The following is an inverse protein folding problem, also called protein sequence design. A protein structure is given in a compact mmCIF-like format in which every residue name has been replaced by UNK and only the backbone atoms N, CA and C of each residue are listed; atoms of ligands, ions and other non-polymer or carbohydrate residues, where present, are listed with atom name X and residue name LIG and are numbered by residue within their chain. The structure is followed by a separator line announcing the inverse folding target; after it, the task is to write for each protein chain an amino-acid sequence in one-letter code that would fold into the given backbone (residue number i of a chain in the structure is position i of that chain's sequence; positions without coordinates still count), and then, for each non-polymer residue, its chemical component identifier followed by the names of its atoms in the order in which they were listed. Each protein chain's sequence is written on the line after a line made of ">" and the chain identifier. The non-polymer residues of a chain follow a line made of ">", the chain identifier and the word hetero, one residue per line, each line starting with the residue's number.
data_IF_347648931063
#
_entry.id   IF_347648931063
#
_cell.length_a   1.000
_cell.length_b   1.000
_cell.length_c   1.000
_cell.angle_alpha   90.00
_cell.angle_beta   90.00
_cell.angle_gamma   90.00
#
_symmetry.space_group_name_H-M   'P 1'
#
loop_
_entity.id
_entity.type
_entity.pdbx_description
1 polymer ?
#
# COMPACT_ATOMS: atom_id res chain seq x y z
N UNK A 1 -17.86 -7.58 -7.51
CA UNK A 1 -19.02 -6.45 -6.07
C UNK A 1 -17.61 -5.67 -5.43
N UNK A 2 -17.97 -4.57 -5.57
CA UNK A 2 -17.41 -3.48 -4.72
C UNK A 2 -16.84 -3.61 -3.25
N UNK A 3 -15.48 -3.69 -3.28
CA UNK A 3 -14.91 -4.42 -1.53
C UNK A 3 -15.34 -3.26 -0.62
N UNK A 4 -16.05 -3.54 0.43
CA UNK A 4 -15.72 -2.28 1.61
C UNK A 4 -15.12 -2.66 2.98
N UNK A 5 -15.64 -2.08 3.79
CA UNK A 5 -15.09 -2.73 5.36
C UNK A 5 -15.74 -3.52 5.96
N UNK A 6 -17.23 -3.84 5.45
CA UNK A 6 -18.42 -4.82 6.24
C UNK A 6 -17.47 -6.43 4.97
N UNK A 7 -17.30 -6.08 3.58
CA UNK A 7 -16.84 -7.26 3.22
C UNK A 7 -15.72 -7.52 3.35
N UNK A 8 -14.66 -6.64 4.49
CA UNK A 8 -13.26 -7.24 4.60
C UNK A 8 -13.98 -8.08 6.26
N UNK A 9 -14.93 -7.12 7.08
CA UNK A 9 -15.30 -7.92 8.14
C UNK A 9 -15.82 -9.84 7.59
N UNK A 10 -17.11 -9.67 7.08
CA UNK A 10 -17.45 -10.80 6.58
C UNK A 10 -16.50 -11.95 6.33
N UNK A 11 -15.28 -11.01 5.31
CA UNK A 11 -14.34 -12.45 5.08
C UNK A 11 -13.23 -13.16 6.02
N UNK A 12 -13.10 -12.66 7.17
CA UNK A 12 -12.92 -12.98 8.17
C UNK A 12 -13.82 -14.30 8.69
N UNK A 13 -15.19 -13.94 9.00
CA UNK A 13 -16.06 -14.64 9.76
C UNK A 13 -16.77 -15.34 9.12
N UNK A 14 -15.87 -15.62 7.41
CA UNK A 14 -16.22 -16.98 6.94
C UNK A 14 -14.76 -17.67 6.49
N UNK A 15 -13.60 -17.00 7.16
CA UNK A 15 -12.28 -17.56 6.99
C UNK A 15 -11.81 -17.76 5.59
N UNK A 16 -12.20 -16.54 4.72
CA UNK A 16 -11.87 -16.30 3.37
C UNK A 16 -10.74 -15.55 3.38
N UNK A 17 -9.29 -15.42 3.15
CA UNK A 17 -8.07 -14.91 2.77
C UNK A 17 -8.16 -13.92 1.81
N UNK A 18 -7.81 -12.84 2.42
CA UNK A 18 -7.76 -11.30 2.08
C UNK A 18 -6.50 -11.42 1.17
N UNK A 19 -6.52 -10.53 0.07
CA UNK A 19 -5.05 -10.58 -0.75
C UNK A 19 -4.88 -8.91 -0.83
N UNK A 20 -4.45 -7.91 -0.47
CA UNK A 20 -4.26 -6.81 -0.69
C UNK A 20 -2.90 -6.43 -1.13
N UNK A 21 -2.34 -5.29 -2.35
CA UNK A 21 -1.08 -5.21 -2.81
C UNK A 21 -0.83 -3.52 -2.69
N UNK A 22 0.09 -2.95 -2.48
CA UNK A 22 -0.19 -1.28 -3.09
C UNK A 22 -0.34 -1.01 -4.40
N UNK A 23 -0.27 0.41 -4.49
CA UNK A 23 -0.29 0.77 -6.15
C UNK A 23 -0.41 2.21 -6.00
N UNK A 24 0.36 3.17 -6.69
CA UNK A 24 0.59 4.10 -6.81
C UNK A 24 0.40 5.34 -7.78
N UNK A 25 -0.56 4.44 -8.97
CA UNK A 25 -0.70 4.68 -9.85
C UNK A 25 -2.23 4.32 -10.93
N UNK A 26 -2.62 4.85 -11.69
CA UNK A 26 -3.68 4.57 -12.55
C UNK A 26 -3.59 2.99 -12.92
N UNK A 27 -2.58 2.85 -14.08
CA UNK A 27 -2.31 1.95 -14.52
C UNK A 27 -2.64 0.21 -13.74
N UNK A 28 -1.44 0.57 -12.73
CA UNK A 28 -1.00 -0.43 -11.83
C UNK A 28 -2.43 -0.85 -11.27
N UNK A 29 -3.15 -0.12 -10.78
CA UNK A 29 -4.17 0.30 -10.11
C UNK A 29 -5.41 -0.64 -10.48
N UNK A 30 -5.89 0.18 -11.81
CA UNK A 30 -6.46 -0.74 -13.10
C UNK A 30 -6.06 -2.66 -13.23
N UNK A 31 -4.90 -2.86 -13.52
CA UNK A 31 -4.49 -4.22 -13.72
C UNK A 31 -4.94 -4.88 -12.48
N UNK A 32 -4.49 -4.58 -11.30
CA UNK A 32 -4.92 -5.14 -9.85
C UNK A 32 -6.59 -5.31 -9.38
N UNK A 33 -7.06 -4.49 -10.26
CA UNK A 33 -8.89 -4.33 -9.67
C UNK A 33 -9.04 -5.54 -10.67
N UNK A 34 -8.69 -5.62 -12.01
CA UNK A 34 -9.29 -6.48 -13.24
C UNK A 34 -8.63 -7.95 -12.69
N UNK A 35 -7.42 -7.90 -11.80
CA UNK A 35 -6.93 -9.38 -11.52
C UNK A 35 -7.40 -9.21 -10.02
N UNK A 36 -8.84 -9.15 -9.34
CA UNK A 36 -9.76 -9.56 -8.56
C UNK A 36 -9.08 -9.16 -7.08
N UNK A 37 -8.22 -7.81 -7.01
CA UNK A 37 -7.39 -7.58 -5.72
C UNK A 37 -8.67 -7.37 -4.50
N UNK A 38 -8.73 -8.13 -3.30
CA UNK A 38 -9.60 -7.23 -2.60
C UNK A 38 -9.38 -5.56 -2.08
N UNK A 39 -8.06 -5.09 -1.75
CA UNK A 39 -7.61 -3.90 -1.22
C UNK A 39 -6.61 -3.71 -1.85
N UNK A 40 -5.99 -2.25 -2.12
CA UNK A 40 -4.90 -1.53 -2.65
C UNK A 40 -4.57 -0.19 -1.67
N UNK A 41 -3.09 -0.54 -1.12
CA UNK A 41 -2.95 0.50 -0.20
C UNK A 41 -2.05 1.21 -0.99
N UNK A 42 -2.72 3.06 -0.91
CA UNK A 42 -1.34 3.88 -1.28
C UNK A 42 -0.74 3.49 0.07
N UNK A 43 0.62 3.01 -0.14
CA UNK A 43 1.47 3.06 0.85
C UNK A 43 2.14 4.26 1.55
N UNK A 44 2.64 4.70 2.28
CA UNK A 44 3.99 5.18 2.18
C UNK A 44 5.30 5.17 2.04
N UNK A 45 5.44 3.79 1.96
CA UNK A 45 6.21 2.77 1.12
C UNK A 45 6.93 3.48 -0.54
N UNK A 46 5.95 3.79 -0.73
CA UNK A 46 6.02 4.80 -2.37
C UNK A 46 7.44 5.99 -1.91
N UNK A 47 7.73 6.38 -1.00
CA UNK A 47 8.75 6.84 -0.37
C UNK A 47 10.18 6.38 -0.93
N UNK A 48 10.33 5.12 -0.73
CA UNK A 48 11.46 4.16 -1.15
C UNK A 48 11.11 3.39 -2.74
N UNK A 49 10.15 2.92 -3.08
CA UNK A 49 10.22 2.45 -4.05
C UNK A 49 9.23 2.94 -5.46
N UNK A 50 8.93 4.55 -5.17
CA UNK A 50 8.57 5.49 -6.74
C UNK A 50 9.33 6.26 -6.67
N UNK A 51 9.43 7.20 -5.26
CA UNK A 51 10.53 8.22 -5.21
C UNK A 51 11.73 8.01 -5.06
N UNK A 52 12.14 7.42 -4.48
CA UNK A 52 13.30 6.73 -4.48
C UNK A 52 14.05 7.61 -3.00
N UNK A 53 13.54 8.22 -2.10
CA UNK A 53 13.65 8.45 -0.86
C UNK A 53 14.45 7.09 0.14
N UNK A 54 15.23 7.32 1.35
CA UNK A 54 16.30 6.74 1.86
C UNK A 54 14.93 5.77 2.74
N UNK A 55 13.99 6.21 2.94
CA UNK A 55 12.93 6.48 3.94
C UNK A 55 11.84 6.76 3.53
N UNK A 56 10.37 6.51 4.48
CA UNK A 56 9.21 6.92 4.34
C UNK A 56 8.69 8.25 5.06
N UNK A 57 9.60 9.08 5.99
CA UNK A 57 9.91 10.09 6.81
C UNK A 57 9.39 11.52 6.01
N UNK A 58 9.77 11.44 5.13
CA UNK A 58 9.73 12.74 3.96
C UNK A 58 8.53 12.73 3.26
N UNK A 59 7.69 11.64 3.41
CA UNK A 59 6.97 11.28 2.36
C UNK A 59 5.30 12.90 2.94
N UNK A 60 4.96 13.35 2.26
CA UNK A 60 3.64 14.45 2.53
C UNK A 60 2.36 13.75 2.57
N UNK A 61 1.38 14.80 2.95
CA UNK A 61 -0.19 14.32 2.65
C UNK A 61 -0.32 14.91 1.36
N UNK A 62 0.27 15.80 1.01
CA UNK A 62 -0.49 16.11 -0.88
C UNK A 62 0.36 15.21 -1.54
N UNK A 63 1.35 14.30 -1.60
CA UNK A 63 1.98 13.55 -1.95
C UNK A 63 1.17 12.10 -1.96
N UNK A 64 0.37 11.77 -0.62
CA UNK A 64 -0.60 10.76 -0.90
C UNK A 64 -1.86 11.16 -1.62
N UNK A 65 -2.11 12.16 -1.24
CA UNK A 65 -3.38 12.88 -2.01
C UNK A 65 -3.39 12.34 -3.72
N UNK A 66 -1.88 13.01 -3.95
CA UNK A 66 -1.70 12.67 -5.64
C UNK A 66 -1.85 11.30 -5.85
N UNK A 67 -1.30 10.44 -5.34
CA UNK A 67 -1.14 8.96 -5.58
C UNK A 67 -2.26 8.14 -5.16
N UNK A 68 -3.01 8.84 -4.51
CA UNK A 68 -4.48 8.20 -3.66
C UNK A 68 -5.63 8.25 -5.12
N UNK A 69 -5.69 9.75 -5.17
CA UNK A 69 -6.37 10.40 -6.40
C UNK A 69 -6.40 9.29 -7.49
N UNK A 70 -5.22 9.15 -7.81
CA UNK A 70 -4.80 8.18 -9.62
C UNK A 70 -5.06 6.64 -9.06
N UNK A 71 -4.97 5.78 -7.92
CA UNK A 71 -5.37 4.96 -7.93
C UNK A 71 -6.73 4.65 -8.08
N UNK A 72 -7.49 6.03 -7.16
CA UNK A 72 -8.70 5.65 -6.79
C UNK A 72 -9.92 6.22 -8.39
N UNK A 73 -8.90 6.33 -9.49
CA UNK A 73 -9.43 6.69 -10.96
C UNK A 73 -9.21 5.19 -11.28
N UNK A 74 -8.25 4.39 -11.24
CA UNK A 74 -8.01 2.94 -11.83
C UNK A 74 -8.50 1.84 -11.25
N UNK A 75 -8.77 1.59 -10.27
CA UNK A 75 -10.01 0.89 -9.34
C UNK A 75 -11.20 1.08 -8.97
N UNK A 76 -11.65 0.22 -9.28
CA UNK A 76 -13.73 -0.09 -9.01
C UNK A 76 -14.06 -0.54 -8.03
N UNK A 77 -13.66 -1.96 -7.73
CA UNK A 77 -13.70 -2.92 -7.16
C UNK A 77 -13.13 -3.34 -5.27
N UNK A 78 -12.20 -3.05 -5.32
CA UNK A 78 -11.00 -3.03 -4.59
C UNK A 78 -11.22 -1.98 -3.35
N UNK A 79 -10.88 -1.93 -2.47
CA UNK A 79 -11.28 -1.44 -1.41
C UNK A 79 -9.97 -0.39 -1.10
N UNK A 80 -10.22 0.98 -1.51
CA UNK A 80 -8.75 1.84 -1.22
C UNK A 80 -8.22 2.37 0.08
N UNK A 81 -7.27 2.17 0.67
CA UNK A 81 -6.60 2.42 2.00
C UNK A 81 -5.87 3.35 1.43
N UNK A 82 -5.46 4.43 2.26
CA UNK A 82 -4.45 5.63 2.25
C UNK A 82 -3.91 5.62 3.39
N UNK A 83 -2.61 5.12 3.56
CA UNK A 83 -1.56 5.91 4.48
C UNK A 83 -1.89 7.14 4.86
N UNK A 84 -1.51 7.63 6.40
CA UNK A 84 -1.69 8.95 7.09
C UNK A 84 0.01 8.68 6.85
N UNK A 85 0.93 9.52 6.32
CA UNK A 85 2.17 10.09 6.81
C UNK A 85 2.72 10.69 7.46
N UNK A 86 4.14 10.02 8.08
CA UNK A 86 4.60 10.54 9.19
C UNK A 86 4.48 12.13 9.94
N UNK A 87 4.14 12.44 10.88
CA UNK A 87 3.86 13.22 11.59
C UNK A 87 2.06 13.85 10.87
N UNK A 88 1.50 13.25 9.84
CA UNK A 88 0.37 13.79 9.57
C UNK A 88 -0.94 13.71 11.04
N UNK A 89 -0.45 12.57 11.98
CA UNK A 89 -1.63 12.44 12.78
C UNK A 89 -0.85 12.63 14.30
N UNK A 90 0.30 12.51 14.81
CA UNK A 90 0.54 12.69 15.62
C UNK A 90 0.79 13.69 16.47
N UNK A 91 0.98 14.89 15.65
CA UNK A 91 0.84 16.56 16.23
C UNK A 91 -0.29 16.69 16.87
N UNK A 92 -1.69 16.09 16.65
CA UNK A 92 -2.74 16.53 17.55
C UNK A 92 -4.16 16.04 16.97
N UNK A 93 -4.85 15.45 17.53
CA UNK A 93 -6.30 14.68 17.26
C UNK A 93 -7.26 15.10 16.05
N UNK A 94 -7.18 16.86 16.27
CA UNK A 94 -7.63 17.71 15.29
C UNK A 94 -6.98 17.48 14.01
N UNK A 95 -5.84 17.79 13.69
CA UNK A 95 -5.36 17.58 12.68
C UNK A 95 -4.84 15.92 12.15
N UNK A 96 -4.98 14.97 12.82
CA UNK A 96 -5.44 14.04 12.57
C UNK A 96 -6.77 13.62 11.57
N UNK A 97 -7.90 14.02 12.22
CA UNK A 97 -8.95 13.84 11.49
C UNK A 97 -9.40 15.02 10.43
N UNK A 98 -8.43 16.18 10.28
CA UNK A 98 -8.46 17.37 8.97
C UNK A 98 -7.45 16.35 8.19
N UNK A 99 -6.62 15.38 8.57
CA UNK A 99 -5.31 15.01 6.78
C UNK A 99 -6.25 13.59 6.73
N UNK A 100 -6.86 12.92 8.05
CA UNK A 100 -7.64 11.61 7.31
C UNK A 100 -8.76 12.29 6.37
N UNK A 101 -9.56 13.35 6.55
CA UNK A 101 -10.42 13.79 5.71
C UNK A 101 -10.49 14.19 4.45
N UNK A 102 -8.71 15.03 4.01
CA UNK A 102 -8.19 15.65 2.93
C UNK A 102 -8.36 13.81 2.60
N UNK A 103 -7.27 12.99 2.60
CA UNK A 103 -7.18 11.95 2.14
C UNK A 103 -8.63 11.16 1.53
N UNK A 104 -9.79 11.29 1.89
CA UNK A 104 -10.93 10.84 1.13
C UNK A 104 -11.70 11.63 0.74
N UNK A 105 -11.69 13.30 0.68
CA UNK A 105 -12.14 13.90 -0.08
C UNK A 105 -11.29 14.41 -1.54
N UNK A 106 -9.94 14.64 -1.48
CA UNK A 106 -9.28 14.98 -2.34
C UNK A 106 -8.17 13.86 -3.37
N UNK A 107 -8.21 13.08 -1.74
CA UNK A 107 -7.22 11.90 -2.22
C UNK A 107 -8.42 10.40 -2.77
N UNK A 108 -9.34 10.83 -2.56
CA UNK A 108 -10.89 9.65 -3.00
C UNK A 108 -10.66 8.40 -2.00
N UNK A 109 -9.97 8.09 -1.31
CA UNK A 109 -9.72 6.93 -0.57
C UNK A 109 -10.80 6.53 0.32
N UNK A 110 -10.93 5.14 0.43
CA UNK A 110 -12.05 5.02 1.16
C UNK A 110 -11.93 4.63 2.40
N UNK A 111 -10.69 4.21 2.91
CA UNK A 111 -10.05 4.76 4.59
C UNK A 111 -8.99 5.09 4.79
N UNK A 112 -8.01 5.17 5.76
CA UNK A 112 -6.84 5.07 6.26
C UNK A 112 -6.59 4.12 6.97
N UNK A 113 -4.74 4.59 6.50
CA UNK A 113 -4.04 3.56 7.83
C UNK A 113 -3.32 4.28 8.58
N UNK A 114 -2.92 4.06 9.67
CA UNK A 114 -1.88 4.78 10.64
C UNK A 114 -1.05 3.93 11.48
N UNK A 115 -0.23 4.22 11.97
CA UNK A 115 0.90 3.48 12.77
C UNK A 115 0.74 3.65 14.06
N UNK A 116 1.01 2.46 15.03
CA UNK A 116 1.06 2.99 16.51
C UNK A 116 -0.20 1.74 17.00
N UNK A 117 -0.08 2.05 18.29
CA UNK A 117 -0.72 1.05 18.90
C UNK A 117 -1.46 1.82 19.85
N UNK A 118 -1.76 1.32 21.46
CA UNK A 118 -2.36 2.60 22.49
C UNK A 118 -2.46 3.42 22.45
N UNK A 119 -1.06 4.43 22.30
CA UNK A 119 -0.62 5.84 22.09
C UNK A 119 -1.30 6.33 20.34
N UNK A 120 -2.17 5.57 20.00
CA UNK A 120 -2.81 6.28 19.07
C UNK A 120 -4.29 6.18 18.88
N UNK A 121 -4.78 5.50 19.53
CA UNK A 121 -6.35 5.08 20.19
C UNK A 121 -7.12 6.45 20.24
N UNK A 122 -6.57 7.29 20.52
CA UNK A 122 -7.45 8.78 20.59
C UNK A 122 -7.60 9.45 19.36
N UNK A 123 -6.54 9.21 17.98
CA UNK A 123 -6.65 9.66 17.03
C UNK A 123 -7.85 8.76 16.03
N UNK A 124 -7.42 7.44 16.31
CA UNK A 124 -8.04 6.41 15.94
C UNK A 124 -9.79 6.78 16.23
N UNK A 125 -9.83 6.80 17.29
CA UNK A 125 -11.64 7.08 17.73
C UNK A 125 -11.81 8.07 17.11
N UNK A 126 -11.38 9.11 17.24
CA UNK A 126 -11.84 10.55 16.52
C UNK A 126 -12.05 10.65 15.17
N UNK A 127 -11.21 9.84 14.24
CA UNK A 127 -11.06 9.94 12.81
C UNK A 127 -12.19 8.75 12.90
N UNK A 128 -12.28 7.37 13.34
CA UNK A 128 -13.58 7.02 13.25
C UNK A 128 -15.36 7.96 13.38
N UNK A 129 -15.22 8.25 14.57
CA UNK A 129 -16.06 9.43 14.94
C UNK A 129 -16.43 10.24 13.90
N UNK A 130 -15.90 10.61 13.28
CA UNK A 130 -16.37 11.50 11.88
C UNK A 130 -16.36 10.78 10.89
N UNK A 131 -16.79 9.49 10.45
CA UNK A 131 -17.17 8.92 9.63
C UNK A 131 -15.90 7.91 8.66
N UNK A 132 -14.83 8.16 9.10
CA UNK A 132 -13.30 7.43 7.99
C UNK A 132 -13.45 6.20 8.78
N UNK A 133 -13.17 5.33 8.09
CA UNK A 133 -12.82 4.00 8.41
C UNK A 133 -11.23 4.23 8.66
N UNK A 134 -10.83 3.53 9.79
CA UNK A 134 -9.41 3.12 9.97
C UNK A 134 -8.68 1.63 10.20
N UNK A 135 -7.91 1.88 9.26
CA UNK A 135 -6.71 0.50 9.74
C UNK A 135 -5.49 0.96 10.65
N UNK A 136 -5.58 -0.04 11.76
CA UNK A 136 -4.47 0.20 12.49
C UNK A 136 -3.11 -0.45 11.95
N UNK A 137 -1.89 -0.36 12.29
CA UNK A 137 -0.62 -1.08 11.82
C UNK A 137 0.52 -1.28 13.24
N UNK A 138 0.43 -2.58 13.06
CA UNK A 138 1.42 -2.71 14.04
C UNK A 138 3.05 -3.93 14.09
N UNK A 139 3.29 -4.43 14.57
CA UNK A 139 4.78 -4.43 15.35
C UNK A 139 5.85 -3.43 13.95
N UNK A 140 6.57 -3.71 12.91
CA UNK A 140 7.33 -3.22 12.35
C UNK A 140 6.54 -1.67 11.54
N UNK A 141 6.94 -0.79 12.09
CA UNK A 141 5.97 0.46 11.82
C UNK A 141 7.50 1.40 11.32
N UNK A 142 7.14 1.38 9.67
CA UNK A 142 8.33 2.39 9.11
C UNK A 142 8.51 3.73 8.88
N UNK A 143 7.51 4.17 10.25
CA UNK A 143 7.73 5.86 10.42
C UNK A 143 8.32 5.68 11.44
N UNK A 144 8.47 4.89 12.71
CA UNK A 144 9.33 5.01 13.52
C UNK A 144 10.33 4.07 13.39
N UNK A 145 10.84 4.23 12.30
CA UNK A 145 12.27 3.26 11.55
C UNK A 145 13.89 3.69 12.91
N UNK A 146 13.88 5.24 12.77
CA UNK A 146 14.26 6.02 13.89
C UNK A 146 14.62 5.52 14.81
N UNK A 147 13.52 5.60 16.00
CA UNK A 147 12.96 4.73 17.20
C UNK A 147 13.64 3.44 17.26
N UNK A 148 13.45 2.74 16.23
CA UNK A 148 13.88 1.09 16.20
C UNK A 148 15.16 1.01 15.96
N UNK A 149 16.09 1.84 15.70
CA UNK A 149 17.33 1.53 14.59
C UNK A 149 17.40 0.64 13.71
N UNK A 150 16.98 0.56 12.80
CA UNK A 150 16.28 -0.21 11.58
C UNK A 150 15.19 -0.98 11.49
N UNK A 151 15.48 -1.50 10.45
CA UNK A 151 14.15 -2.58 9.87
C UNK A 151 14.45 -4.10 10.91
N UNK A 152 13.64 -4.29 12.15
CA UNK A 152 13.82 -5.05 13.06
C UNK A 152 12.35 -6.23 13.26
N UNK A 153 12.49 -7.21 12.92
CA UNK A 153 11.58 -8.33 14.12
C UNK A 153 10.85 -7.71 15.03
N UNK A 154 9.68 -7.53 15.51
CA UNK A 154 8.96 -6.91 16.76
C UNK A 154 8.45 -8.32 17.32
N UNK A 155 8.05 -7.87 18.84
CA UNK A 155 7.07 -9.17 19.57
C UNK A 155 8.41 -10.23 19.88
N UNK A 156 9.44 -10.03 19.42
CA UNK A 156 10.48 -11.52 19.90
C UNK A 156 10.23 -11.47 21.81
N UNK A 157 10.47 -10.66 22.38
CA UNK A 157 10.31 -10.63 24.15
C UNK A 157 9.18 -11.18 24.15
N UNK A 158 8.94 -11.17 26.07
CA UNK A 158 7.34 -11.65 26.25
C UNK A 158 6.68 -10.38 26.25
N UNK A 159 7.27 -9.34 27.36
CA UNK A 159 6.89 -8.33 27.37
C UNK A 159 6.39 -7.32 26.12
N UNK A 160 7.54 -7.35 24.74
CA UNK A 160 6.63 -7.08 23.53
C UNK A 160 5.83 -7.72 22.69
N UNK A 161 5.33 -9.09 23.19
CA UNK A 161 4.60 -10.27 22.68
C UNK A 161 3.54 -9.26 23.24
N UNK A 162 2.91 -9.37 24.53
CA UNK A 162 1.95 -9.06 25.13
C UNK A 162 1.53 -7.80 24.92
N UNK A 163 2.70 -6.68 24.49
CA UNK A 163 2.47 -5.45 24.35
C UNK A 163 1.79 -5.18 23.40
N UNK A 164 2.58 -5.78 22.08
CA UNK A 164 1.05 -5.96 21.15
C UNK A 164 -0.37 -6.63 21.15
N UNK A 165 -0.13 -7.87 21.71
CA UNK A 165 -1.40 -7.92 21.99
C UNK A 165 -2.30 -7.35 22.33
N UNK A 166 -2.08 -5.81 23.23
CA UNK A 166 -2.96 -5.40 24.19
C UNK A 166 -3.21 -3.75 23.15
N UNK A 167 -1.98 -3.79 22.23
CA UNK A 167 -2.04 -2.98 21.29
C UNK A 167 -3.06 -3.63 20.36
N UNK A 168 -3.11 -4.33 19.75
CA UNK A 168 -4.27 -4.77 18.90
C UNK A 168 -5.41 -4.96 19.43
N UNK A 169 -6.09 -5.31 20.15
CA UNK A 169 -7.05 -5.03 21.34
C UNK A 169 -7.61 -3.73 21.56
N UNK A 170 -6.56 -2.62 21.80
CA UNK A 170 -6.80 -0.88 21.88
C UNK A 170 -7.70 -0.49 20.53
N UNK A 171 -6.70 -0.87 19.57
CA UNK A 171 -6.68 -0.26 17.65
C UNK A 171 -8.65 -0.78 17.63
N UNK A 172 -8.34 -2.08 18.05
CA UNK A 172 -10.00 -2.41 17.73
C UNK A 172 -11.34 -1.73 18.56
N UNK A 173 -11.32 -1.57 19.63
CA UNK A 173 -11.95 -0.83 20.96
C UNK A 173 -11.81 0.73 20.17
N UNK A 174 -10.89 1.13 19.72
CA UNK A 174 -10.96 2.53 19.26
C UNK A 174 -11.79 2.38 18.18
N UNK A 175 -12.25 1.46 17.71
CA UNK A 175 -12.99 1.41 16.34
C UNK A 175 -11.79 0.65 15.22
N UNK A 176 -10.89 0.70 14.98
CA UNK A 176 -10.00 -0.15 13.65
C UNK A 176 -11.21 -1.29 13.06
N UNK A 177 -11.14 -1.02 11.77
CA UNK A 177 -11.54 -2.06 11.02
C UNK A 177 -11.14 -3.58 10.73
N UNK A 178 -9.68 -3.44 11.20
CA UNK A 178 -8.41 -4.06 10.17
C UNK A 178 -7.20 -3.72 11.33
N UNK A 179 -6.41 -4.72 11.23
CA UNK A 179 -5.12 -4.41 11.34
C UNK A 179 -3.95 -4.68 10.71
N UNK A 180 -2.98 -4.21 10.37
CA UNK A 180 -1.76 -4.99 9.33
C UNK A 180 -0.74 -5.11 10.57
N UNK A 181 -0.14 -6.47 10.12
CA UNK A 181 0.85 -7.24 11.34
C UNK A 181 2.18 -6.98 10.37
N UNK A 182 3.50 -6.23 10.62
CA UNK A 182 4.49 -6.42 10.02
C UNK A 182 6.15 -6.77 10.78
N UNK A 183 6.05 -7.85 10.04
CA UNK A 183 7.36 -8.09 10.78
C UNK A 183 7.36 -8.41 11.81
N UNK A 184 6.45 -9.58 11.99
CA UNK A 184 5.71 -10.04 13.70
C UNK A 184 6.32 -11.54 13.95
N UNK A 185 6.57 -12.07 14.35
CA UNK A 185 6.77 -13.88 14.49
C UNK A 185 5.36 -14.44 14.23
N UNK A 186 5.28 -15.48 13.22
CA UNK A 186 4.18 -15.75 12.69
C UNK A 186 3.07 -16.72 13.83
N UNK A 187 3.92 -17.04 14.69
CA UNK A 187 3.11 -17.79 16.41
C UNK A 187 2.23 -16.85 17.03
N UNK A 188 3.24 -15.54 17.12
CA UNK A 188 2.39 -14.09 17.82
C UNK A 188 1.35 -13.86 16.75
N UNK A 189 1.77 -13.29 15.43
CA UNK A 189 1.00 -12.78 14.47
C UNK A 189 -0.59 -13.75 14.73
N UNK A 190 -0.52 -14.87 14.66
CA UNK A 190 -1.49 -16.30 14.62
C UNK A 190 -2.50 -16.07 15.67
N UNK A 191 -1.61 -15.68 16.81
CA UNK A 191 -2.02 -15.68 18.37
C UNK A 191 -2.89 -14.36 18.57
N UNK A 192 -2.22 -12.99 18.01
CA UNK A 192 -3.15 -11.50 17.64
C UNK A 192 -4.37 -11.69 16.90
N UNK A 193 -4.18 -12.30 16.10
CA UNK A 193 -5.85 -12.61 14.89
C UNK A 193 -6.67 -13.10 15.64
N UNK A 194 -6.29 -14.21 16.68
CA UNK A 194 -7.29 -15.19 17.46
C UNK A 194 -7.81 -13.86 18.44
N UNK A 195 -7.12 -13.41 18.85
CA UNK A 195 -7.39 -12.21 20.10
C UNK A 195 -8.42 -11.22 19.44
N UNK A 196 -8.31 -10.80 18.47
CA UNK A 196 -9.34 -9.87 17.81
C UNK A 196 -9.91 -10.13 16.99
N UNK A 197 -11.55 -9.90 17.11
CA UNK A 197 -12.48 -10.19 16.45
C UNK A 197 -12.39 -8.83 14.94
N UNK A 198 -11.35 -7.83 14.32
CA UNK A 198 -11.69 -7.39 13.12
C UNK A 198 -9.94 -8.32 12.71
N UNK A 199 -10.38 -8.09 11.32
CA UNK A 199 -9.13 -8.71 9.94
C UNK A 199 -7.87 -8.47 10.32
N UNK A 200 -7.19 -9.33 10.66
CA UNK A 200 -5.38 -8.80 10.53
C UNK A 200 -5.14 -9.11 9.56
N UNK A 201 -3.96 -8.44 8.51
CA UNK A 201 -2.80 -8.24 7.35
C UNK A 201 -2.09 -8.29 7.48
N UNK A 202 -1.41 -9.49 6.94
CA UNK A 202 -0.04 -9.73 7.56
C UNK A 202 0.84 -9.54 6.54
N UNK A 203 2.34 -8.99 7.05
CA UNK A 203 3.57 -8.35 5.89
C UNK A 203 4.74 -9.29 6.59
N UNK A 204 5.43 -10.05 5.82
CA UNK A 204 6.08 -10.68 6.99
C UNK A 204 5.58 -11.07 8.62
N UNK A 205 4.56 -11.45 8.49
CA UNK A 205 3.84 -12.22 9.87
C UNK A 205 3.64 -13.65 9.88
N UNK A 206 3.76 -14.59 8.59
CA UNK A 206 3.35 -15.60 8.27
C UNK A 206 1.66 -15.66 7.88
N UNK A 207 1.74 -17.36 7.67
CA UNK A 207 -0.30 -17.43 6.70
C UNK A 207 -1.23 -17.42 8.10
N UNK A 208 -1.00 -16.84 9.05
CA UNK A 208 -1.72 -17.59 10.37
C UNK A 208 -3.06 -15.84 10.06
N UNK A 209 -2.72 -14.63 9.48
CA UNK A 209 -3.54 -14.01 9.61
C UNK A 209 -4.71 -14.01 8.62
N UNK A 210 -5.53 -13.16 8.73
CA UNK A 210 -6.87 -13.33 7.70
C UNK A 210 -6.42 -13.16 5.90
N UNK A 211 -5.52 -12.18 5.96
CA UNK A 211 -5.23 -11.80 4.78
C UNK A 211 -3.56 -11.35 4.72
N UNK A 212 -3.04 -10.96 3.36
CA UNK A 212 -2.00 -10.28 2.49
C UNK A 212 -1.74 -9.27 2.55
N UNK A 213 -0.78 -8.40 2.74
CA UNK A 213 -0.43 -7.41 1.69
C UNK A 213 1.38 -7.72 1.37
N UNK A 214 1.57 -6.99 0.03
CA UNK A 214 3.09 -6.49 -0.16
C UNK A 214 2.77 -5.47 -1.05
N UNK A 215 4.18 -5.19 -1.12
CA UNK A 215 4.60 -3.90 -2.35
C UNK A 215 4.41 -4.77 -3.65
N UNK A 216 4.24 -4.25 -4.04
CA UNK A 216 4.21 -4.41 -6.08
C UNK A 216 5.55 -4.55 -6.67
N UNK A 217 6.22 -3.56 -6.33
CA UNK A 217 7.51 -3.25 -6.91
C UNK A 217 7.79 -4.90 -6.47
N UNK A 218 8.53 -4.91 -5.80
CA UNK A 218 9.43 -6.41 -4.74
C UNK A 218 8.61 -7.62 -5.10
N UNK A 219 7.18 -7.64 -5.25
CA UNK A 219 6.70 -9.05 -5.79
C UNK A 219 6.65 -9.15 -7.16
N UNK A 220 6.87 -8.43 -8.05
CA UNK A 220 7.14 -7.99 -9.55
C UNK A 220 8.62 -8.15 -9.79
N UNK A 221 9.67 -7.70 -9.28
CA UNK A 221 10.49 -7.63 -9.06
C UNK A 221 11.40 -6.74 -9.94
N UNK A 222 10.48 -5.19 -9.82
CA UNK A 222 10.60 -4.21 -10.17
C UNK A 222 11.92 -3.34 -9.49
N UNK A 223 11.79 -3.79 -8.07
CA UNK A 223 12.58 -2.76 -7.34
C UNK A 223 13.48 -3.71 -6.55
N UNK A 224 14.95 -3.31 -7.14
CA UNK A 224 16.31 -3.89 -6.96
C UNK A 224 17.04 -3.95 -5.92
N UNK A 225 16.90 -2.89 -5.45
CA UNK A 225 17.75 -2.53 -4.18
C UNK A 225 18.16 -2.91 -3.13
N UNK A 226 16.69 -3.47 -2.20
CA UNK A 226 16.40 -4.43 -1.44
C UNK A 226 15.25 -5.25 -1.37
N UNK A 227 15.23 -6.44 -0.89
CA UNK A 227 14.20 -7.42 -1.09
C UNK A 227 13.85 -7.56 -0.04
N UNK A 228 13.08 -7.72 1.29
CA UNK A 228 12.64 -8.07 2.78
C UNK A 228 12.42 -9.88 2.41
N UNK A 229 13.29 -10.35 3.38
CA UNK A 229 13.08 -11.60 3.43
C UNK A 229 11.93 -12.67 3.06
N UNK A 230 10.35 -12.18 3.34
CA UNK A 230 9.67 -12.68 3.08
C UNK A 230 8.91 -12.71 2.21
N UNK A 231 9.40 -11.80 1.13
CA UNK A 231 8.61 -11.29 -0.09
C UNK A 231 9.09 -12.33 -0.81
N UNK A 232 8.12 -12.80 -1.42
CA UNK A 232 8.24 -14.08 -2.57
C UNK A 232 7.71 -13.46 -4.25
N UNK A 233 8.67 -13.48 -4.95
CA UNK A 233 9.06 -13.27 -6.28
C UNK A 233 7.58 -13.88 -6.96
N UNK A 234 6.44 -12.87 -7.30
CA UNK A 234 5.84 -13.81 -8.81
C UNK A 234 6.11 -13.82 -9.71
N UNK A 235 7.08 -12.24 -10.51
CA UNK A 235 7.62 -12.18 -11.81
C UNK A 235 9.10 -12.30 -11.38
N UNK A 236 9.10 -11.23 -12.83
CA UNK A 236 10.49 -10.54 -13.04
C UNK A 236 10.29 -9.42 -13.96
N UNK A 237 9.30 -8.67 -13.88
CA UNK A 237 9.06 -7.33 -14.72
C UNK A 237 10.03 -6.26 -14.38
N UNK A 238 10.67 -6.17 -13.79
CA UNK A 238 11.73 -5.29 -13.94
C UNK A 238 13.20 -5.88 -14.95
N UNK A 239 13.35 -7.09 -14.92
CA UNK A 239 14.33 -7.57 -16.09
C UNK A 239 13.27 -7.32 -17.63
N UNK A 240 12.10 -8.03 -17.66
CA UNK A 240 11.06 -7.66 -19.36
C UNK A 240 11.20 -6.60 -19.19
N UNK A 241 10.98 -5.09 -18.41
CA UNK A 241 11.05 -3.84 -18.91
C UNK A 241 13.05 -3.35 -19.34
N UNK A 242 13.62 -3.90 -18.40
CA UNK A 242 15.56 -3.34 -19.20
C UNK A 242 15.38 -4.49 -20.59
N UNK A 243 14.73 -5.47 -21.17
CA UNK A 243 14.87 -6.13 -21.96
C UNK A 243 14.16 -5.08 -23.28
N UNK A 244 12.87 -4.87 -23.05
CA UNK A 244 12.01 -3.93 -23.92
C UNK A 244 12.75 -2.33 -24.01
N UNK A 245 13.44 -2.02 -23.24
CA UNK A 245 13.95 -1.04 -23.46
C UNK A 245 15.32 -1.15 -24.22
N UNK A 246 16.45 -2.16 -24.07
CA UNK A 246 17.21 -2.74 -24.78
C UNK A 246 17.06 -2.45 -26.41
N UNK A 247 15.85 -3.26 -26.61
CA UNK A 247 15.28 -3.38 -27.69
C UNK A 247 15.02 -2.14 -28.66
N UNK A 248 14.08 -1.13 -27.60
CA UNK A 248 13.81 -0.15 -28.32
C UNK A 248 14.75 1.00 -28.71
N UNK A 249 16.25 0.82 -27.66
CA UNK A 249 17.23 1.86 -28.06
C UNK A 249 17.81 1.20 -29.49
N UNK A 250 18.26 -0.08 -29.45
CA UNK A 250 19.14 -0.59 -30.49
C UNK A 250 17.85 -0.61 -31.84
N UNK A 251 16.95 -0.46 -32.06
CA UNK A 251 15.90 -0.51 -33.09
C UNK A 251 16.33 0.66 -33.66
N UNK A 252 15.96 1.88 -32.44
CA UNK A 252 16.00 3.22 -33.04
C UNK A 252 17.22 3.66 -33.52
N UNK A 253 18.25 2.97 -32.89
CA UNK A 253 20.00 3.30 -33.26
C UNK A 253 20.28 2.47 -34.45
N UNK A 254 19.29 1.87 -35.16
CA UNK A 254 19.67 1.21 -36.34
C UNK A 254 18.69 1.36 -37.53
N UNK A 255 17.58 2.41 -37.16
CA UNK A 255 16.32 2.81 -38.18
C UNK A 255 15.59 2.01 -38.32
N UNK A 256 15.67 0.95 -37.93
CA UNK A 256 14.32 -0.22 -37.88
C UNK A 256 13.06 0.15 -37.29
N UNK A 257 13.12 1.31 -36.19
CA UNK A 257 12.05 1.65 -35.91
C UNK A 257 12.32 2.89 -35.94
N UNK A 258 10.77 3.86 -36.33
CA UNK A 258 9.59 3.43 -36.75
C UNK A 258 9.43 2.78 -38.04
N UNK A 259 8.73 1.53 -38.23
CA UNK A 259 8.84 0.95 -39.76
C UNK A 259 7.41 1.69 -40.16
N UNK A 260 6.93 1.16 -41.48
CA UNK A 260 6.40 2.00 -42.48
C UNK A 260 4.93 1.93 -41.69
N UNK A 261 4.51 0.81 -40.73
CA UNK A 261 3.24 0.60 -39.97
C UNK A 261 3.08 1.66 -39.11
N UNK A 262 4.55 2.78 -38.57
CA UNK A 262 4.55 2.98 -37.57
C UNK A 262 4.28 4.70 -38.11
N UNK A 263 4.12 4.76 -38.95
CA UNK A 263 4.26 6.32 -39.67
C UNK A 263 3.01 7.14 -40.48
N UNK A 264 2.79 8.17 -40.43
CA UNK A 264 1.89 8.71 -41.17
C UNK A 264 1.97 9.08 -42.39
N UNK A 265 1.19 8.55 -43.15
CA UNK A 265 1.11 9.21 -45.35
C UNK A 265 1.18 10.52 -44.80
N UNK A 266 1.74 11.33 -46.07
CA UNK A 266 1.13 12.68 -46.85
C UNK A 266 0.87 12.64 -48.46
N UNK A 267 -0.07 12.97 -48.89
CA UNK A 267 -0.20 12.84 -50.00
C UNK A 267 1.12 13.88 -50.87
N UNK A 268 1.69 13.29 -51.73
CA UNK A 268 3.04 13.65 -52.54
C UNK A 268 2.77 14.99 -53.30
N UNK A 269 1.50 15.26 -53.64
CA UNK A 269 0.73 16.50 -54.33
C UNK A 269 0.95 17.88 -53.30
N UNK A 270 0.79 17.54 -52.59
CA UNK A 270 0.96 18.58 -50.86
C UNK A 270 2.44 18.76 -50.75
N UNK A 271 3.52 17.57 -50.53
CA UNK A 271 5.08 18.33 -50.57
C UNK A 271 5.38 18.66 -51.59
N UNK A 272 4.78 18.64 -52.94
CA UNK A 272 5.17 19.38 -54.16
C UNK A 272 4.95 20.84 -53.96
N UNK A 273 4.10 20.86 -53.31
CA UNK A 273 3.47 22.20 -52.88
C UNK A 273 4.25 23.22 -51.97
N UNK A 274 5.12 22.57 -51.21
CA UNK A 274 6.00 23.05 -50.31
C UNK A 274 7.25 23.45 -50.86
N UNK A 275 7.47 23.43 -52.06
CA UNK A 275 8.76 23.77 -52.73
C UNK A 275 8.59 24.23 -53.85
#
# INVERSE_FOLDING_TARGET
>A
MKNTVATFAQAKAEGRKLAMLTAYDYSTAKLEDEAGIDGILIGDSRGNVVLGYEDTLSVTVEDMIHHSAAVARGAKNALIVCDMPFLSYEVSVPDAVRNAGRLLKEGRANCVKLEGGEEVCPQVAAIVAAGIPVMGHLGLTPQSINAFGGFKVQGKSEAAARKLISDAKALEAAGAFAIVLEAVPAKLAALVTKEVGVPTIGIGAGAGCDGQILVYQDMLGMFSDFCPKFVKRFANVGEAMRDGFASYINEVREGSFPSAEHTFKIDDEVLEKLY
#
